data_IF_621337228989
#
_entry.id   IF_621337228989
#
_cell.length_a   1.000
_cell.length_b   1.000
_cell.length_c   1.000
_cell.angle_alpha   90.00
_cell.angle_beta   90.00
_cell.angle_gamma   90.00
#
_symmetry.space_group_name_H-M   'P 1'
#
loop_
_entity.id
_entity.type
_entity.pdbx_description
1 polymer ?
#
# COMPACT_ATOMS: atom_id res chain seq x y z
N UNK A 1 7.60 -10.64 5.41
CA UNK A 1 8.21 -11.09 6.67
C UNK A 1 8.38 -12.35 7.10
N UNK A 2 7.26 -12.61 7.39
CA UNK A 2 7.30 -14.49 8.19
C UNK A 2 7.42 -15.31 6.56
N UNK A 3 7.23 -15.44 5.63
CA UNK A 3 7.82 -16.86 4.55
C UNK A 3 8.95 -16.76 4.48
N UNK A 4 9.80 -15.18 4.55
CA UNK A 4 11.02 -15.21 4.77
C UNK A 4 11.67 -15.40 6.25
N UNK A 5 11.70 -14.94 7.30
CA UNK A 5 11.77 -16.11 8.11
C UNK A 5 11.46 -17.31 8.86
N UNK A 6 10.30 -18.33 7.82
CA UNK A 6 10.71 -19.40 8.42
C UNK A 6 9.27 -19.61 8.90
N UNK A 7 8.39 -19.03 9.29
CA UNK A 7 7.54 -19.22 10.73
C UNK A 7 6.23 -20.17 10.38
N UNK A 8 6.02 -21.40 10.91
CA UNK A 8 5.01 -22.17 10.82
C UNK A 8 4.00 -21.55 10.16
N UNK A 9 3.21 -20.61 10.43
CA UNK A 9 2.07 -20.25 9.21
C UNK A 9 2.69 -19.55 7.65
N UNK A 10 4.08 -18.85 8.31
CA UNK A 10 4.57 -18.38 7.11
C UNK A 10 4.62 -19.73 5.84
N UNK A 11 5.67 -20.76 6.55
CA UNK A 11 5.40 -21.95 5.51
C UNK A 11 4.07 -22.57 4.79
N UNK A 12 3.35 -22.29 5.82
CA UNK A 12 1.61 -22.43 5.13
C UNK A 12 0.85 -21.66 4.27
N UNK A 13 1.49 -20.56 4.76
CA UNK A 13 0.96 -19.45 3.49
C UNK A 13 2.06 -19.59 2.25
N UNK A 14 3.30 -20.00 2.16
CA UNK A 14 4.07 -19.87 0.95
C UNK A 14 3.48 -21.43 0.34
N UNK A 15 3.37 -22.46 0.75
CA UNK A 15 2.96 -23.37 0.12
C UNK A 15 1.23 -23.46 -0.55
N UNK A 16 0.85 -22.72 -0.09
CA UNK A 16 -0.88 -22.06 -0.75
C UNK A 16 0.02 -21.18 -1.97
N UNK A 17 0.36 -20.25 -1.74
CA UNK A 17 0.71 -19.41 -2.71
C UNK A 17 1.70 -20.17 -4.15
N UNK A 18 2.88 -21.14 -3.56
CA UNK A 18 3.51 -21.91 -4.91
C UNK A 18 2.20 -22.80 -5.22
N UNK A 19 1.13 -23.17 -5.02
CA UNK A 19 0.30 -24.38 -5.33
C UNK A 19 -0.51 -23.17 -6.22
N UNK A 20 -0.18 -21.63 -6.11
CA UNK A 20 -1.44 -20.74 -7.02
C UNK A 20 -2.19 -20.26 -6.17
N UNK A 21 -2.95 -20.85 -5.35
CA UNK A 21 -3.85 -20.63 -4.73
C UNK A 21 -3.61 -19.02 -3.79
N UNK A 22 -4.29 -18.85 -3.27
CA UNK A 22 -5.08 -17.50 -2.39
C UNK A 22 -4.70 -18.00 -0.65
N UNK A 23 -3.87 -16.96 0.03
CA UNK A 23 -3.84 -17.40 1.48
C UNK A 23 -5.25 -16.86 2.36
N UNK A 24 -5.72 -17.83 3.02
CA UNK A 24 -6.89 -17.50 3.57
C UNK A 24 -6.82 -16.73 4.67
N UNK A 25 -7.91 -16.08 4.77
CA UNK A 25 -7.62 -14.60 5.75
C UNK A 25 -7.20 -15.21 7.45
N UNK A 26 -7.69 -16.75 8.01
CA UNK A 26 -7.44 -16.51 9.31
C UNK A 26 -5.49 -16.91 9.24
N UNK A 27 -4.81 -17.26 8.09
CA UNK A 27 -3.85 -17.44 7.91
C UNK A 27 -2.80 -16.20 7.92
N UNK A 28 -3.15 -14.89 7.50
CA UNK A 28 -3.09 -13.65 6.87
C UNK A 28 -2.82 -13.13 8.53
N UNK A 29 -4.21 -12.76 9.11
CA UNK A 29 -4.93 -12.62 10.52
C UNK A 29 -3.42 -13.23 11.43
N UNK A 30 -3.26 -14.84 11.52
CA UNK A 30 -2.30 -14.94 12.33
C UNK A 30 -0.86 -14.69 11.95
N UNK A 31 -0.22 -14.70 11.16
CA UNK A 31 0.88 -14.07 10.80
C UNK A 31 0.80 -12.64 10.94
N UNK A 32 -0.47 -11.76 10.73
CA UNK A 32 -0.13 -10.42 11.59
C UNK A 32 -0.44 -10.39 12.82
N UNK A 33 -0.94 -11.20 13.78
CA UNK A 33 -0.36 -11.43 15.47
C UNK A 33 0.89 -11.85 15.91
N UNK A 34 1.43 -12.71 15.03
CA UNK A 34 3.09 -12.96 15.05
C UNK A 34 3.29 -11.77 14.75
N UNK A 35 3.49 -10.97 13.98
CA UNK A 35 4.43 -10.00 13.46
C UNK A 35 4.09 -8.71 14.73
N UNK A 36 2.92 -8.13 14.70
CA UNK A 36 2.93 -7.20 16.29
C UNK A 36 3.04 -7.32 17.54
N UNK A 37 3.55 -8.38 17.55
CA UNK A 37 4.04 -9.23 18.83
C UNK A 37 5.56 -9.31 18.84
N UNK A 38 6.22 -8.58 17.61
CA UNK A 38 7.58 -8.85 18.08
C UNK A 38 7.86 -7.01 18.60
N UNK A 39 9.18 -7.26 19.10
CA UNK A 39 9.69 -6.65 20.01
C UNK A 39 9.78 -4.35 19.33
N UNK A 40 9.89 -4.52 17.74
CA UNK A 40 10.44 -4.03 17.15
C UNK A 40 9.07 -3.05 16.68
N UNK A 41 7.67 -3.55 17.28
CA UNK A 41 6.06 -3.05 17.39
C UNK A 41 5.68 -2.68 18.61
N UNK A 42 6.75 -2.93 19.67
CA UNK A 42 6.23 -2.50 21.09
C UNK A 42 6.02 -1.02 21.44
N UNK A 43 6.36 -0.25 20.41
CA UNK A 43 5.48 1.22 19.89
C UNK A 43 5.14 1.69 19.04
N UNK A 44 4.35 0.74 18.51
CA UNK A 44 3.09 0.78 17.26
C UNK A 44 3.70 0.19 16.22
N UNK A 45 2.91 0.47 14.83
CA UNK A 45 3.30 -0.43 14.01
C UNK A 45 2.35 0.27 12.40
N UNK A 46 2.51 0.14 11.31
CA UNK A 46 1.91 0.63 10.42
C UNK A 46 1.61 -0.25 9.37
N UNK A 47 0.47 -0.49 9.19
CA UNK A 47 0.25 -1.72 8.10
C UNK A 47 0.00 -0.93 6.47
N UNK A 48 1.05 -1.13 5.82
CA UNK A 48 1.16 -0.84 4.11
C UNK A 48 0.53 -1.65 3.62
N UNK A 49 -0.97 -1.88 2.72
CA UNK A 49 -1.35 -2.66 1.85
C UNK A 49 -2.42 -3.55 2.57
N UNK A 50 -2.62 -3.51 3.49
CA UNK A 50 -3.36 -4.57 4.68
C UNK A 50 -4.14 -3.92 5.52
N UNK A 51 -5.38 -3.93 5.39
CA UNK A 51 -6.19 -4.91 5.01
C UNK A 51 -6.94 -4.54 3.36
N UNK A 52 -7.18 -5.34 2.59
CA UNK A 52 -7.56 -4.98 1.50
C UNK A 52 -8.95 -5.22 1.16
N UNK A 53 -9.69 -6.10 1.52
CA UNK A 53 -10.82 -7.00 1.55
C UNK A 53 -11.24 -6.38 3.14
N UNK A 54 -12.69 -6.21 2.81
CA UNK A 54 -14.01 -6.43 4.03
C UNK A 54 -13.61 -7.30 5.14
N UNK A 55 -13.45 -8.73 4.77
CA UNK A 55 -13.52 -10.03 5.81
C UNK A 55 -11.92 -9.74 6.43
N UNK A 56 -11.29 -9.23 5.52
CA UNK A 56 -10.06 -8.96 6.91
C UNK A 56 -9.90 -7.91 7.62
N UNK A 57 -10.31 -6.80 7.23
CA UNK A 57 -10.82 -5.85 8.56
C UNK A 57 -11.79 -6.27 9.51
N UNK A 58 -12.93 -6.77 9.10
CA UNK A 58 -13.72 -7.66 10.06
C UNK A 58 -12.96 -8.68 10.87
N UNK A 59 -11.89 -9.38 10.29
CA UNK A 59 -10.87 -10.11 10.89
C UNK A 59 -10.26 -9.98 11.82
N UNK A 60 -9.43 -8.41 11.50
CA UNK A 60 -8.87 -7.70 12.19
C UNK A 60 -9.66 -7.30 14.06
N UNK A 61 -10.47 -6.86 13.65
CA UNK A 61 -12.07 -6.59 14.48
C UNK A 61 -12.03 -7.78 15.38
N UNK A 62 -12.30 -8.99 14.80
CA UNK A 62 -12.86 -10.08 15.94
C UNK A 62 -11.53 -10.35 16.16
N UNK A 63 -10.14 -10.14 16.16
CA UNK A 63 -9.09 -10.83 16.20
C UNK A 63 -8.46 -9.14 17.72
N UNK A 64 -9.05 -8.46 17.78
CA UNK A 64 -8.51 -7.55 18.96
C UNK A 64 -7.32 -6.60 18.21
N UNK A 65 -7.45 -6.55 17.14
CA UNK A 65 -6.05 -5.60 16.48
C UNK A 65 -6.70 -4.38 16.04
N UNK A 66 -6.28 -3.77 17.37
CA UNK A 66 -6.97 -2.24 17.46
C UNK A 66 -5.42 -1.47 16.17
N UNK A 67 -6.75 -0.30 16.05
CA UNK A 67 -6.14 0.58 15.30
C UNK A 67 -6.08 2.53 15.65
N UNK A 68 -4.91 2.83 15.82
CA UNK A 68 -5.30 4.02 16.57
C UNK A 68 -6.12 5.11 15.01
N UNK A 69 -5.38 4.61 14.15
CA UNK A 69 -5.77 6.09 12.82
C UNK A 69 -5.85 4.65 11.64
N UNK A 70 -6.83 5.41 10.34
CA UNK A 70 -6.73 4.78 9.20
C UNK A 70 -6.54 6.34 8.52
N UNK A 71 -5.37 5.96 7.58
CA UNK A 71 -4.98 7.57 6.82
C UNK A 71 -5.46 6.93 5.35
N UNK A 72 -6.09 7.93 4.97
CA UNK A 72 -6.75 7.62 3.15
C UNK A 72 -5.92 8.99 2.44
N UNK A 73 -5.06 8.74 1.92
CA UNK A 73 -4.49 9.89 0.88
C UNK A 73 -4.92 9.68 -0.54
N UNK A 74 -6.07 10.55 -0.80
CA UNK A 74 -6.99 10.54 -1.67
C UNK A 74 -6.20 11.29 -2.73
N UNK A 75 -6.58 10.64 -3.90
CA UNK A 75 -5.64 10.75 -5.39
C UNK A 75 -6.92 10.52 -6.17
N UNK A 76 -7.07 11.55 -7.33
CA UNK A 76 -8.09 11.28 -8.61
C UNK A 76 -7.28 10.71 -9.42
N UNK A 77 -8.23 9.29 -9.81
CA UNK A 77 -8.00 8.25 -10.62
C UNK A 77 -6.94 8.62 -12.34
N UNK A 78 -7.22 9.92 -12.50
CA UNK A 78 -6.48 10.58 -13.29
C UNK A 78 -4.90 10.87 -13.54
N UNK A 79 -5.28 11.29 -12.21
CA UNK A 79 -3.74 11.95 -11.46
C UNK A 79 -2.89 10.36 -11.27
N UNK A 80 -3.68 9.27 -10.83
CA UNK A 80 -2.74 8.17 -10.31
C UNK A 80 -2.33 7.63 -11.93
N UNK A 81 -3.16 7.73 -12.94
CA UNK A 81 -2.53 7.61 -14.63
C UNK A 81 -2.02 7.41 -14.92
N UNK A 82 -1.81 9.10 -15.00
CA UNK A 82 -0.81 10.05 -15.46
C UNK A 82 0.32 9.99 -14.98
N UNK A 83 0.54 9.82 -13.18
CA UNK A 83 1.71 9.62 -12.42
C UNK A 83 2.25 8.13 -12.91
N UNK A 84 1.83 6.87 -12.75
CA UNK A 84 2.14 5.98 -13.31
C UNK A 84 2.43 5.83 -14.83
N UNK A 85 1.31 5.88 -15.64
CA UNK A 85 1.70 5.91 -17.00
C UNK A 85 3.54 6.58 -17.85
N UNK A 86 3.55 7.78 -16.94
CA UNK A 86 5.01 8.93 -16.77
C UNK A 86 5.72 7.83 -16.19
N UNK A 87 5.71 7.32 -15.20
CA UNK A 87 7.39 6.48 -14.98
C UNK A 87 8.03 6.01 -15.29
N UNK A 88 9.59 5.99 -15.09
CA UNK A 88 10.83 5.48 -16.16
C UNK A 88 11.71 5.11 -15.10
N UNK A 89 12.48 3.57 -15.56
CA UNK A 89 13.06 3.54 -13.88
C UNK A 89 14.41 2.65 -15.05
N UNK A 90 15.35 3.32 -14.57
CA UNK A 90 16.87 2.59 -14.68
C UNK A 90 17.04 1.18 -13.76
N UNK A 91 16.59 -0.11 -14.18
CA UNK A 91 16.34 -1.34 -14.06
C UNK A 91 17.68 -2.08 -13.03
N UNK A 92 18.93 -1.52 -13.13
CA UNK A 92 20.28 -1.81 -12.72
C UNK A 92 20.73 -0.82 -11.23
N UNK A 93 19.98 0.31 -11.69
CA UNK A 93 20.04 1.58 -10.52
C UNK A 93 18.85 1.35 -9.49
N UNK A 94 17.85 0.85 -10.46
CA UNK A 94 16.70 1.37 -9.66
C UNK A 94 16.47 3.08 -9.56
N UNK A 95 17.15 3.72 -9.96
CA UNK A 95 16.47 5.29 -10.73
C UNK A 95 15.17 5.27 -10.87
N UNK A 96 14.61 6.22 -10.83
CA UNK A 96 13.53 6.62 -11.42
C UNK A 96 13.09 7.97 -11.57
N UNK A 97 12.45 8.65 -13.00
CA UNK A 97 12.23 9.49 -13.69
C UNK A 97 10.41 9.80 -13.85
N UNK A 98 9.96 10.82 -14.26
CA UNK A 98 8.91 10.80 -14.85
C UNK A 98 8.82 11.66 -16.00
N UNK A 99 8.00 11.57 -17.07
CA UNK A 99 8.28 11.98 -18.42
C UNK A 99 7.84 13.84 -18.10
N UNK A 100 7.53 14.40 -17.15
CA UNK A 100 6.73 15.57 -16.79
C UNK A 100 7.05 15.93 -15.54
N UNK A 101 7.05 15.64 -14.44
CA UNK A 101 7.16 15.39 -13.31
C UNK A 101 9.01 15.83 -12.49
N UNK A 102 9.68 14.46 -13.03
CA UNK A 102 11.23 14.11 -13.08
C UNK A 102 11.74 13.57 -14.21
N UNK A 103 11.77 14.82 -15.60
CA UNK A 103 12.24 13.91 -16.88
C UNK A 103 13.70 13.97 -16.60
N UNK A 104 14.18 12.54 -17.70
CA UNK A 104 15.35 12.40 -17.62
C UNK A 104 16.34 13.92 -18.36
N UNK A 105 17.40 13.80 -18.44
CA UNK A 105 18.07 14.94 -19.50
C UNK A 105 17.56 14.72 -20.58
N UNK A 106 18.08 13.39 -21.03
CA UNK A 106 18.04 13.01 -22.45
C UNK A 106 16.84 11.44 -22.66
N UNK A 107 15.89 12.35 -23.36
CA UNK A 107 14.77 11.47 -23.28
C UNK A 107 15.03 9.83 -23.60
N UNK A 108 14.27 8.94 -22.53
CA UNK A 108 14.50 7.60 -22.54
C UNK A 108 16.15 7.27 -21.84
N UNK A 109 17.11 7.97 -21.67
CA UNK A 109 18.44 7.77 -21.09
C UNK A 109 18.50 8.28 -19.43
N UNK A 110 18.70 7.59 -18.67
CA UNK A 110 19.62 7.17 -17.18
C UNK A 110 20.66 8.42 -17.37
N UNK A 111 20.03 9.59 -16.54
CA UNK A 111 21.36 10.63 -16.47
C UNK A 111 22.82 10.30 -16.36
N UNK A 112 23.13 9.46 -15.58
CA UNK A 112 24.16 8.96 -14.88
C UNK A 112 25.10 7.90 -16.01
N UNK A 113 24.17 6.97 -16.32
CA UNK A 113 24.60 6.10 -16.87
C UNK A 113 25.04 6.04 -18.30
N UNK A 114 23.48 6.71 -18.93
CA UNK A 114 23.19 6.93 -20.21
C UNK A 114 22.56 6.10 -21.08
N UNK A 115 22.10 4.28 -20.26
CA UNK A 115 21.83 3.73 -20.59
C UNK A 115 20.27 3.54 -20.97
N UNK A 116 19.69 2.77 -21.30
CA UNK A 116 18.26 2.86 -21.19
C UNK A 116 17.28 2.86 -20.09
N UNK A 117 16.11 3.54 -20.16
CA UNK A 117 15.23 3.61 -18.97
C UNK A 117 13.73 2.93 -19.88
N UNK A 118 12.92 2.08 -18.72
CA UNK A 118 12.53 1.36 -19.42
C UNK A 118 10.84 1.69 -18.06
N UNK A 119 9.75 1.34 -19.24
CA UNK A 119 8.65 1.39 -18.48
C UNK A 119 8.02 0.35 -17.73
N UNK A 120 7.54 -0.20 -17.07
CA UNK A 120 7.58 -1.54 -16.37
C UNK A 120 5.82 -1.66 -16.83
N UNK A 121 5.55 -3.06 -16.72
CA UNK A 121 4.71 -3.88 -17.24
C UNK A 121 3.62 -3.14 -16.15
N UNK A 122 3.40 -3.19 -14.73
CA UNK A 122 2.62 -2.50 -14.08
C UNK A 122 1.82 -0.99 -13.80
N UNK A 123 3.15 -0.08 -14.15
CA UNK A 123 3.06 1.23 -14.72
C UNK A 123 2.37 1.26 -16.13
N UNK A 124 2.04 0.52 -17.15
CA UNK A 124 1.16 0.87 -18.15
C UNK A 124 0.03 1.32 -17.50
N UNK A 125 -0.42 2.42 -19.09
CA UNK A 125 -1.93 2.70 -18.37
C UNK A 125 -3.24 1.74 -18.40
N UNK A 126 -3.15 0.72 -19.31
CA UNK A 126 -4.24 -0.12 -19.25
C UNK A 126 -4.40 -1.09 -18.18
N UNK A 127 -2.67 -1.15 -17.22
CA UNK A 127 -2.73 -2.38 -16.24
C UNK A 127 -2.84 -1.45 -15.47
N UNK A 128 -2.61 -0.14 -15.02
CA UNK A 128 -2.97 1.33 -13.86
C UNK A 128 -4.45 0.85 -13.74
N UNK A 129 -5.26 1.13 -14.89
CA UNK A 129 -6.75 1.33 -15.28
C UNK A 129 -7.42 0.17 -14.70
N UNK A 130 -6.58 -1.02 -14.76
CA UNK A 130 -7.75 -2.34 -14.22
C UNK A 130 -7.14 -2.64 -12.82
N UNK A 131 -6.02 -2.07 -12.54
CA UNK A 131 -5.43 -1.78 -10.71
C UNK A 131 -6.71 -1.19 -10.16
N UNK A 132 -6.74 0.43 -10.62
CA UNK A 132 -8.10 1.10 -10.12
C UNK A 132 -9.19 0.40 -10.05
N UNK A 133 -9.42 -0.06 -11.01
CA UNK A 133 -11.21 -0.47 -11.29
C UNK A 133 -10.97 -1.79 -9.81
N UNK A 134 -10.35 -2.95 -9.63
CA UNK A 134 -9.63 -3.61 -8.38
C UNK A 134 -10.08 -2.74 -7.45
N UNK A 135 -9.42 -1.90 -7.10
CA UNK A 135 -9.53 -1.10 -5.70
C UNK A 135 -10.59 -0.54 -5.54
N UNK A 136 -11.57 0.18 -6.82
CA UNK A 136 -12.71 0.53 -6.26
C UNK A 136 -14.15 -0.24 -5.80
N UNK A 137 -13.56 -1.46 -6.48
CA UNK A 137 -14.63 -2.36 -5.89
C UNK A 137 -14.34 -3.35 -4.94
N UNK A 138 -13.54 -3.45 -4.49
CA UNK A 138 -13.22 -4.50 -3.56
C UNK A 138 -12.23 -3.92 -1.83
N UNK A 139 -11.23 -2.48 -2.45
CA UNK A 139 -10.67 -1.75 -1.61
C UNK A 139 -11.66 -0.82 -1.11
N UNK A 140 -12.23 0.09 -1.44
CA UNK A 140 -13.00 1.17 -1.19
C UNK A 140 -13.93 1.43 -0.22
N UNK A 141 -14.36 0.24 -0.50
CA UNK A 141 -15.34 -0.54 0.53
C UNK A 141 -14.95 -0.34 1.83
N UNK A 142 -13.67 -0.17 2.00
CA UNK A 142 -13.03 -0.26 3.66
C UNK A 142 -12.71 1.50 3.79
N UNK A 143 -12.97 2.16 2.85
CA UNK A 143 -12.86 3.34 3.64
C UNK A 143 -14.56 3.40 4.25
N UNK A 144 -15.53 3.34 3.41
CA UNK A 144 -16.98 3.15 4.30
C UNK A 144 -16.84 2.26 5.42
N UNK A 145 -16.20 1.16 5.63
CA UNK A 145 -16.41 0.44 6.62
C UNK A 145 -15.63 1.20 7.64
N UNK A 146 -14.46 1.89 7.83
CA UNK A 146 -13.44 2.48 8.83
C UNK A 146 -14.32 3.87 9.34
N UNK A 147 -14.28 4.56 8.34
CA UNK A 147 -14.87 6.25 8.64
C UNK A 147 -16.50 5.97 9.72
N UNK A 148 -17.21 4.90 9.30
CA UNK A 148 -18.57 4.38 9.63
C UNK A 148 -18.61 3.64 11.39
N UNK A 149 -17.09 2.78 11.17
CA UNK A 149 -16.83 2.31 12.30
C UNK A 149 -17.12 3.09 14.15
N UNK A 150 -17.43 2.94 14.89
CA UNK A 150 -18.20 3.52 16.20
C UNK A 150 -17.59 2.41 17.36
N UNK A 151 -17.23 3.20 18.12
CA UNK A 151 -16.89 2.26 19.57
C UNK A 151 -15.35 2.44 20.39
N UNK A 152 -15.46 2.14 21.56
CA UNK A 152 -14.33 2.65 22.30
C UNK A 152 -12.82 1.94 21.37
N UNK A 153 -13.05 0.99 20.62
CA UNK A 153 -11.90 0.54 19.48
C UNK A 153 -11.56 1.17 18.33
N UNK A 154 -12.18 2.03 17.60
CA UNK A 154 -12.71 2.86 16.63
C UNK A 154 -12.05 3.33 16.34
N UNK A 155 -10.96 3.36 15.22
CA UNK A 155 -9.99 4.15 14.63
C UNK A 155 -10.46 5.40 14.43
N UNK A 156 -9.50 6.20 14.44
CA UNK A 156 -10.01 7.87 13.77
C UNK A 156 -9.58 7.55 12.31
N UNK A 157 -10.75 8.24 11.69
CA UNK A 157 -10.75 8.16 10.19
C UNK A 157 -10.13 9.36 9.83
N UNK A 158 -8.68 9.29 8.91
CA UNK A 158 -7.92 10.46 8.79
C UNK A 158 -7.78 10.48 6.92
N UNK A 159 -8.73 11.63 6.19
CA UNK A 159 -8.56 12.03 4.70
C UNK A 159 -7.48 12.99 4.28
N UNK A 160 -6.75 12.63 3.86
CA UNK A 160 -5.53 14.11 2.95
C UNK A 160 -5.21 14.08 2.20
N UNK A 161 -5.51 15.26 1.01
CA UNK A 161 -5.60 15.37 -0.27
C UNK A 161 -3.79 15.27 -0.64
N UNK A 162 -3.33 13.77 -1.48
CA UNK A 162 -2.35 13.28 -2.20
C UNK A 162 -1.77 13.69 -3.57
N UNK A 163 -2.90 14.75 -3.96
CA UNK A 163 -2.65 15.78 -4.74
C UNK A 163 -0.83 16.99 -5.04
N UNK A 164 -0.91 17.22 -3.57
CA UNK A 164 -0.09 17.99 -2.61
C UNK A 164 1.37 17.68 -3.23
N UNK A 165 2.35 18.55 -3.04
CA UNK A 165 3.81 18.19 -2.38
C UNK A 165 4.13 17.06 -1.97
N UNK A 166 5.05 16.23 -1.77
CA UNK A 166 5.39 15.19 -0.38
C UNK A 166 5.33 16.19 0.82
N UNK A 167 6.32 16.89 0.85
CA UNK A 167 6.53 17.61 2.36
C UNK A 167 4.89 17.97 2.72
N UNK A 168 4.15 18.61 2.08
CA UNK A 168 2.87 19.27 2.50
C UNK A 168 1.67 18.00 2.63
N UNK A 169 1.54 17.03 1.98
CA UNK A 169 0.87 15.95 2.57
C UNK A 169 1.78 14.99 3.77
N UNK A 170 3.11 14.78 3.74
CA UNK A 170 3.62 14.36 5.59
C UNK A 170 3.01 15.34 6.37
N UNK A 171 3.18 16.58 6.24
CA UNK A 171 2.99 17.38 7.62
C UNK A 171 1.12 17.61 7.74
N UNK A 172 0.30 17.44 6.71
CA UNK A 172 -1.26 17.05 6.90
C UNK A 172 -1.44 15.85 7.45
N UNK A 173 -0.62 15.07 7.16
CA UNK A 173 -0.68 13.23 8.21
C UNK A 173 -0.05 13.35 9.52
N UNK A 174 1.08 14.62 9.77
CA UNK A 174 1.28 14.44 11.22
C UNK A 174 0.61 15.08 11.84
N UNK A 175 0.18 16.10 11.12
CA UNK A 175 -0.93 16.99 12.37
C UNK A 175 -2.14 16.42 12.62
N UNK A 176 -2.95 15.55 11.51
CA UNK A 176 -3.88 15.05 11.49
C UNK A 176 -3.87 13.96 12.90
N UNK A 177 -2.74 13.14 12.76
CA UNK A 177 -2.38 11.85 13.94
C UNK A 177 -1.91 12.43 14.97
N UNK A 178 -1.77 13.71 15.51
CA UNK A 178 -1.50 14.57 16.76
C UNK A 178 -3.02 14.41 17.26
N UNK A 179 -3.63 14.95 16.56
CA UNK A 179 -5.36 15.63 17.23
C UNK A 179 -6.01 14.53 18.02
#
# INVERSE_FOLDING_TARGET
>A
AAIKAGTPLGLEAKKIMDAGGLVRDDIIIGMVKERIAQPDCAHGFLFDGFPRTLAQAEAMVAAGVDLDAVVEIDVPDAAIVERMSGRRVHLPSGRTYHVKYNPPKVAGKDDETGEDLVQRDDDKEETVKKRLAVYHEQTEVLVDFYSKLTGEHAPRYIKVDGTQPVETVKENVITALQR
#
